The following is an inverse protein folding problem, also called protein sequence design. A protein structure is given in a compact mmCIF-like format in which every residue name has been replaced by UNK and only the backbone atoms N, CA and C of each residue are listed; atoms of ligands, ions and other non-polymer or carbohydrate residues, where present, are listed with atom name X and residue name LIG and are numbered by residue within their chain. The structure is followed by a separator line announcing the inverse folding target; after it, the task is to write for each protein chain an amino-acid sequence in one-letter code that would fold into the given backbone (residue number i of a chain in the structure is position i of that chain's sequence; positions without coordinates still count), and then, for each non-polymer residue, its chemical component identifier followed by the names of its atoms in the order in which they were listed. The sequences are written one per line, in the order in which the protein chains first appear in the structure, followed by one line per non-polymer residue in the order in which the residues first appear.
data_IF_565979381990
#
_entry.id   IF_565979381990
#
_cell.length_a   1.000
_cell.length_b   1.000
_cell.length_c   1.000
_cell.angle_alpha   90.00
_cell.angle_beta   90.00
_cell.angle_gamma   90.00
#
_symmetry.space_group_name_H-M   'P 1'
#
loop_
_entity.id
_entity.type
_entity.pdbx_description
1 polymer ?
#
# COMPACT_ATOMS: atom_id res chain seq x y z
N UNK A 1 -8.86 91.17 -13.61
CA UNK A 1 -7.76 90.19 -13.45
C UNK A 1 -8.80 89.22 -13.06
N UNK A 2 -8.80 87.88 -13.74
CA UNK A 2 -9.53 86.66 -13.13
C UNK A 2 -8.68 85.49 -13.55
N UNK A 3 -8.41 84.78 -11.77
CA UNK A 3 -7.69 83.84 -11.73
C UNK A 3 -8.20 82.34 -11.90
N UNK A 4 -7.80 81.60 -13.16
CA UNK A 4 -8.23 79.98 -13.02
C UNK A 4 -8.07 79.33 -12.49
N UNK A 5 -8.46 79.02 -11.95
CA UNK A 5 -8.73 77.78 -10.88
C UNK A 5 -8.41 76.36 -11.51
N UNK A 6 -7.14 75.73 -12.13
CA UNK A 6 -7.49 74.28 -12.51
C UNK A 6 -7.43 73.27 -11.66
N UNK A 7 -8.70 72.49 -11.67
CA UNK A 7 -9.39 70.87 -11.22
C UNK A 7 -8.58 69.78 -11.51
N UNK A 8 -7.93 69.48 -10.95
CA UNK A 8 -6.93 68.04 -11.22
C UNK A 8 -7.97 66.93 -11.20
N UNK A 9 -8.32 65.73 -11.66
CA UNK A 9 -8.94 65.30 -11.88
C UNK A 9 -8.22 63.98 -11.35
N UNK A 10 -8.19 63.29 -10.56
CA UNK A 10 -7.49 62.28 -10.14
C UNK A 10 -7.98 60.87 -10.35
N UNK A 11 -7.17 60.07 -11.47
CA UNK A 11 -7.79 58.81 -11.97
C UNK A 11 -7.51 57.84 -10.96
N UNK A 12 -8.49 57.68 -10.34
CA UNK A 12 -8.08 56.06 -9.01
C UNK A 12 -8.08 54.82 -9.81
N UNK A 13 -7.07 54.69 -10.37
CA UNK A 13 -7.16 53.24 -11.28
C UNK A 13 -7.26 52.07 -9.83
N UNK A 14 -8.58 51.23 -9.81
CA UNK A 14 -9.04 50.47 -8.83
C UNK A 14 -7.99 48.86 -9.38
N UNK A 15 -7.06 48.39 -9.27
CA UNK A 15 -6.81 47.02 -9.42
C UNK A 15 -6.95 46.33 -8.84
N UNK A 16 -8.09 45.37 -9.82
CA UNK A 16 -9.06 44.57 -9.36
C UNK A 16 -7.70 42.83 -9.63
N UNK A 17 -6.89 42.49 -8.48
CA UNK A 17 -6.58 41.74 -8.16
C UNK A 17 -7.31 40.16 -8.90
N UNK A 18 -7.40 39.55 -9.70
CA UNK A 18 -7.61 38.57 -9.45
C UNK A 18 -7.02 37.26 -8.74
N UNK A 19 -7.70 37.62 -7.29
CA UNK A 19 -6.93 35.89 -6.74
C UNK A 19 -7.90 34.47 -7.47
N UNK A 20 -6.64 34.16 -8.69
CA UNK A 20 -6.76 32.86 -8.33
C UNK A 20 -7.59 31.93 -7.41
N UNK A 21 -8.40 31.75 -7.48
CA UNK A 21 -8.92 30.65 -6.24
C UNK A 21 -8.80 29.56 -6.19
N UNK A 22 -7.79 29.22 -5.42
CA UNK A 22 -7.50 27.21 -5.41
C UNK A 22 -8.14 26.72 -5.34
N UNK A 23 -8.87 26.18 -6.17
CA UNK A 23 -10.46 25.45 -6.20
C UNK A 23 -9.85 24.12 -5.08
N UNK A 24 -10.05 23.62 -4.23
CA UNK A 24 -9.68 22.93 -2.98
C UNK A 24 -10.43 21.49 -3.37
N UNK A 25 -9.51 20.90 -3.54
CA UNK A 25 -9.66 19.35 -4.32
C UNK A 25 -10.44 18.48 -2.85
N UNK A 26 -11.83 18.28 -3.70
CA UNK A 26 -12.77 17.15 -3.07
C UNK A 26 -12.16 16.13 -2.93
N UNK A 27 -12.58 15.23 -1.30
CA UNK A 27 -12.21 14.09 -1.11
C UNK A 27 -13.00 13.24 -2.75
N UNK A 28 -11.81 12.39 -2.89
CA UNK A 28 -12.49 11.45 -4.07
C UNK A 28 -11.76 10.16 -4.13
N UNK A 29 -12.81 9.15 -3.99
CA UNK A 29 -12.59 7.77 -4.39
C UNK A 29 -11.92 6.92 -5.28
N UNK A 30 -10.77 6.65 -4.77
CA UNK A 30 -10.23 5.87 -6.12
C UNK A 30 -10.15 4.07 -5.79
N UNK A 31 -9.85 3.09 -6.66
CA UNK A 31 -10.00 2.18 -7.53
C UNK A 31 -8.72 1.59 -8.06
N UNK A 32 -8.32 0.59 -6.50
CA UNK A 32 -6.77 -0.18 -7.40
C UNK A 32 -6.95 -1.05 -8.51
N UNK A 33 -6.23 -0.35 -9.55
CA UNK A 33 -5.60 -0.68 -10.51
C UNK A 33 -5.54 -2.33 -10.27
N UNK A 34 -5.31 -3.06 -11.56
CA UNK A 34 -4.48 -4.47 -11.86
C UNK A 34 -3.35 -3.82 -12.10
N UNK A 35 -2.62 -2.99 -12.81
CA UNK A 35 -1.50 -2.75 -13.05
C UNK A 35 -1.20 -2.36 -11.37
N UNK A 36 -1.16 -2.56 -10.32
CA UNK A 36 -0.57 -2.99 -9.04
C UNK A 36 0.31 -3.77 -8.32
N UNK A 37 1.27 -3.72 -7.88
CA UNK A 37 2.28 -4.84 -7.41
C UNK A 37 2.28 -4.56 -6.04
N UNK A 38 1.84 -6.25 -5.36
CA UNK A 38 1.87 -5.99 -3.93
C UNK A 38 2.44 -7.63 -4.18
N UNK A 39 3.72 -7.94 -2.94
CA UNK A 39 5.07 -8.74 -2.90
C UNK A 39 5.55 -8.93 -1.45
N UNK A 40 5.80 -10.43 -1.39
CA UNK A 40 6.25 -10.45 -0.11
C UNK A 40 7.69 -11.40 0.00
N UNK A 41 8.48 -11.12 0.38
CA UNK A 41 9.72 -11.78 0.69
C UNK A 41 9.74 -12.22 1.92
N UNK A 42 10.15 -13.39 1.68
CA UNK A 42 10.81 -13.99 2.88
C UNK A 42 12.41 -14.28 3.08
N UNK A 43 12.69 -14.49 4.15
CA UNK A 43 14.30 -14.23 4.57
C UNK A 43 14.27 -15.77 4.74
N UNK A 44 15.85 -16.17 5.43
CA UNK A 44 16.17 -17.95 5.39
C UNK A 44 16.69 -17.43 7.02
N UNK A 45 16.96 -18.55 7.78
CA UNK A 45 17.17 -18.55 9.31
C UNK A 45 17.57 -19.47 9.56
N UNK A 46 18.72 -19.21 10.28
CA UNK A 46 19.51 -20.68 11.10
C UNK A 46 21.05 -20.83 10.89
N UNK A 47 22.04 -21.84 10.75
CA UNK A 47 22.89 -22.03 11.28
C UNK A 47 23.21 -22.13 9.54
N UNK A 48 22.51 -23.10 8.87
CA UNK A 48 22.59 -23.38 7.53
C UNK A 48 21.49 -23.11 6.34
N UNK A 49 21.70 -21.68 7.02
CA UNK A 49 21.05 -20.31 5.77
C UNK A 49 21.39 -20.67 4.06
N UNK A 50 22.28 -21.24 4.23
CA UNK A 50 23.12 -21.07 3.34
C UNK A 50 22.76 -22.14 1.69
N UNK A 51 21.73 -23.26 2.82
CA UNK A 51 20.70 -24.27 2.19
C UNK A 51 19.38 -24.12 2.09
N UNK A 52 18.84 -23.37 0.62
CA UNK A 52 17.62 -22.88 0.59
C UNK A 52 17.70 -21.82 -0.12
N UNK A 53 16.18 -21.03 -0.22
CA UNK A 53 16.54 -20.34 -1.22
C UNK A 53 15.43 -19.36 -0.64
N UNK A 54 15.45 -17.53 -0.69
CA UNK A 54 14.83 -16.89 -0.43
C UNK A 54 13.61 -16.46 -1.26
N UNK A 55 12.27 -16.33 -0.80
CA UNK A 55 10.97 -16.87 -1.53
C UNK A 55 10.62 -15.79 -2.23
N UNK A 56 10.44 -14.92 -2.94
CA UNK A 56 9.45 -14.02 -3.68
C UNK A 56 7.96 -14.19 -3.63
N UNK A 57 6.90 -13.81 -3.69
CA UNK A 57 5.43 -14.02 -3.54
C UNK A 57 4.97 -12.91 -4.11
N UNK A 58 3.93 -12.93 -5.11
CA UNK A 58 3.30 -12.12 -5.27
C UNK A 58 2.05 -12.33 -5.26
N UNK A 59 1.17 -11.26 -5.09
CA UNK A 59 -0.30 -11.88 -5.18
C UNK A 59 -0.68 -11.04 -6.52
N UNK A 60 -1.82 -11.94 -6.96
CA UNK A 60 -2.17 -11.57 -8.57
C UNK A 60 -3.53 -11.17 -8.92
N UNK A 61 -4.09 -11.85 -7.19
CA UNK A 61 -5.91 -10.98 -7.42
C UNK A 61 -5.67 -10.29 -6.31
N UNK A 62 -5.83 -8.32 -6.17
CA UNK A 62 -5.87 -7.84 -5.32
C UNK A 62 -6.88 -6.90 -5.81
N UNK A 63 -7.88 -6.73 -4.96
CA UNK A 63 -8.64 -5.22 -5.03
C UNK A 63 -8.41 -4.25 -3.78
N UNK A 64 -9.16 -3.24 -4.12
CA UNK A 64 -8.90 -1.97 -3.26
C UNK A 64 -9.62 -1.08 -3.25
N UNK A 65 -9.56 0.27 -2.59
CA UNK A 65 -9.79 1.34 -2.55
C UNK A 65 -9.62 2.63 -1.33
N UNK A 66 -9.27 3.46 -1.88
CA UNK A 66 -8.80 4.69 -1.34
C UNK A 66 -9.84 5.97 -1.82
N UNK A 67 -10.23 5.97 -0.11
CA UNK A 67 -10.89 7.19 -0.13
C UNK A 67 -9.76 8.59 -0.03
N UNK A 68 -9.39 9.45 -0.78
CA UNK A 68 -8.33 10.26 -0.65
C UNK A 68 -8.53 11.78 -0.65
N UNK A 69 -8.34 12.47 0.71
CA UNK A 69 -8.37 14.05 0.63
C UNK A 69 -7.21 14.74 0.66
N UNK A 70 -7.33 15.51 -0.69
CA UNK A 70 -5.86 16.12 -1.21
C UNK A 70 -6.17 17.44 -0.09
N UNK A 71 -7.07 17.69 0.70
CA UNK A 71 -7.45 18.74 1.86
C UNK A 71 -6.59 18.39 3.39
N UNK A 72 -7.05 17.41 3.31
CA UNK A 72 -6.85 17.13 4.56
C UNK A 72 -6.11 15.43 4.52
N UNK A 73 -4.90 15.18 4.32
CA UNK A 73 -4.63 13.53 4.23
C UNK A 73 -4.68 12.62 5.31
N UNK A 74 -5.23 13.42 6.69
CA UNK A 74 -4.97 12.74 7.87
C UNK A 74 -6.81 11.81 7.42
N UNK A 75 -7.70 12.11 6.51
CA UNK A 75 -9.00 12.18 6.30
C UNK A 75 -9.05 10.85 5.34
N UNK A 76 -7.76 10.70 5.07
CA UNK A 76 -7.74 9.77 3.62
C UNK A 76 -7.99 8.24 4.44
N UNK A 77 -8.88 6.95 4.04
CA UNK A 77 -8.82 5.97 3.76
C UNK A 77 -8.44 4.86 3.17
N UNK A 78 -7.79 3.97 3.34
CA UNK A 78 -7.34 2.98 2.54
C UNK A 78 -7.72 1.33 2.73
N UNK A 79 -8.25 0.70 1.91
CA UNK A 79 -8.77 -1.23 2.25
C UNK A 79 -8.46 -1.44 1.08
N UNK A 80 -7.23 -2.83 1.27
CA UNK A 80 -6.59 -3.42 0.16
C UNK A 80 -7.29 -4.82 0.94
N UNK A 81 -7.58 -5.92 0.06
CA UNK A 81 -7.59 -7.26 -0.16
C UNK A 81 -7.07 -8.05 -1.50
N UNK A 82 -6.66 -8.88 -0.51
CA UNK A 82 -5.72 -10.23 -1.80
C UNK A 82 -6.54 -11.42 -1.24
N UNK A 83 -6.65 -11.83 -2.21
CA UNK A 83 -7.23 -13.09 -2.02
C UNK A 83 -6.05 -14.13 -2.31
N UNK A 84 -5.87 -14.82 -1.34
CA UNK A 84 -5.14 -15.76 -0.48
C UNK A 84 -4.50 -17.02 -1.52
N UNK A 85 -5.59 -17.29 -2.28
CA UNK A 85 -5.05 -18.56 -3.13
C UNK A 85 -4.50 -18.17 -4.50
N UNK A 86 -4.56 -16.76 -4.41
CA UNK A 86 -3.88 -16.07 -6.18
C UNK A 86 -2.34 -15.80 -5.55
N UNK A 87 -2.17 -16.15 -4.86
CA UNK A 87 -0.13 -15.76 -4.16
C UNK A 87 0.54 -16.87 -4.73
N UNK A 88 1.59 -16.71 -5.28
CA UNK A 88 2.04 -17.07 -6.54
C UNK A 88 3.79 -17.20 -6.09
N UNK A 89 4.61 -18.23 -6.21
CA UNK A 89 6.19 -18.04 -5.63
C UNK A 89 6.72 -18.10 -6.89
N UNK A 90 7.73 -16.56 -6.85
CA UNK A 90 8.23 -16.48 -8.12
C UNK A 90 9.67 -17.03 -7.75
N UNK A 91 10.09 -17.12 -6.64
CA UNK A 91 11.46 -18.10 -6.51
C UNK A 91 11.67 -19.16 -6.15
N UNK A 92 12.21 -19.97 -6.38
CA UNK A 92 13.46 -19.95 -7.27
C UNK A 92 12.97 -20.56 -8.73
N UNK A 93 13.74 -20.61 -9.68
CA UNK A 93 12.79 -20.62 -11.06
C UNK A 93 12.94 -22.31 -11.46
N UNK A 94 13.14 -23.04 -10.48
CA UNK A 94 12.57 -24.76 -10.57
C UNK A 94 11.21 -24.85 -10.11
N UNK A 95 10.39 -25.01 -11.40
CA UNK A 95 9.08 -25.00 -11.31
C UNK A 95 8.20 -26.06 -10.64
N UNK A 96 9.10 -26.92 -10.04
CA UNK A 96 8.93 -28.36 -9.40
C UNK A 96 8.88 -27.93 -7.86
N UNK A 97 9.88 -27.41 -7.49
CA UNK A 97 9.88 -26.28 -6.35
C UNK A 97 9.26 -25.48 -6.61
N UNK A 98 9.10 -24.48 -7.26
CA UNK A 98 7.79 -23.58 -6.73
C UNK A 98 6.22 -24.11 -6.75
N UNK A 99 6.35 -25.12 -7.38
CA UNK A 99 4.59 -25.61 -7.21
C UNK A 99 4.66 -26.54 -5.48
N UNK A 100 5.90 -26.81 -5.30
CA UNK A 100 5.68 -27.72 -3.86
C UNK A 100 5.56 -26.87 -2.41
N UNK A 101 6.42 -25.68 -2.66
CA UNK A 101 6.23 -24.47 -2.07
C UNK A 101 5.37 -23.44 -1.86
N UNK A 102 4.59 -23.66 -3.57
CA UNK A 102 3.21 -22.83 -3.31
C UNK A 102 2.02 -23.33 -2.47
N UNK A 103 2.21 -24.69 -3.05
CA UNK A 103 1.13 -25.84 -2.44
C UNK A 103 1.06 -25.70 -0.49
N UNK A 104 2.38 -25.92 0.15
CA UNK A 104 2.56 -25.81 1.32
C UNK A 104 2.45 -24.50 1.74
N UNK A 105 2.50 -23.08 1.30
CA UNK A 105 2.26 -22.07 1.28
C UNK A 105 0.84 -21.81 1.84
N UNK A 106 -0.20 -22.32 0.90
CA UNK A 106 -1.94 -22.44 0.91
C UNK A 106 -1.83 -23.12 1.96
N UNK A 107 -1.37 -24.41 2.07
CA UNK A 107 -1.95 -25.50 2.62
C UNK A 107 -1.60 -25.21 4.13
N UNK A 108 -0.45 -24.95 4.57
CA UNK A 108 0.26 -25.69 5.89
C UNK A 108 0.58 -24.38 6.50
N UNK A 109 0.38 -23.20 6.03
CA UNK A 109 0.92 -21.95 6.04
C UNK A 109 -0.07 -21.15 5.91
N UNK A 110 -0.60 -20.56 5.24
CA UNK A 110 -2.04 -20.09 5.13
C UNK A 110 -3.47 -20.09 5.09
N UNK A 111 -3.47 -21.58 4.99
CA UNK A 111 -4.57 -22.59 5.55
C UNK A 111 -6.16 -21.84 4.51
N UNK A 112 -5.71 -21.60 3.18
CA UNK A 112 -6.38 -20.62 2.52
C UNK A 112 -7.92 -21.06 2.33
N UNK A 113 -7.73 -22.33 2.09
CA UNK A 113 -9.58 -23.17 2.33
C UNK A 113 -10.41 -22.44 3.55
N UNK A 114 -10.11 -22.12 4.61
CA UNK A 114 -10.58 -21.50 5.98
C UNK A 114 -9.82 -19.80 5.90
N UNK A 115 -9.10 -19.19 5.42
CA UNK A 115 -8.69 -17.95 5.66
C UNK A 115 -8.19 -17.73 3.87
N UNK A 116 -9.61 -17.17 3.15
CA UNK A 116 -9.37 -17.04 1.91
C UNK A 116 -8.58 -15.70 1.29
N UNK A 117 -9.06 -14.35 2.50
CA UNK A 117 -8.50 -13.02 2.43
C UNK A 117 -7.63 -12.71 3.71
N UNK A 118 -6.28 -11.76 2.58
CA UNK A 118 -5.98 -11.07 3.39
C UNK A 118 -6.21 -9.64 2.99
N UNK A 119 -6.04 -8.88 4.35
CA UNK A 119 -6.88 -7.59 4.61
C UNK A 119 -6.11 -6.41 4.92
N UNK A 120 -6.28 -5.43 4.54
CA UNK A 120 -5.38 -4.04 5.38
C UNK A 120 -6.97 -3.03 5.49
N UNK A 121 -7.00 -2.42 6.64
CA UNK A 121 -8.02 -1.49 6.53
C UNK A 121 -6.96 -0.33 7.65
N UNK A 122 -6.75 0.90 6.66
CA UNK A 122 -6.41 1.76 7.70
C UNK A 122 -7.51 2.48 8.74
N UNK A 123 -6.90 3.28 10.02
CA UNK A 123 -7.48 3.86 11.05
C UNK A 123 -6.68 5.36 10.92
N UNK A 124 -5.52 5.51 10.33
CA UNK A 124 -5.11 6.73 10.49
C UNK A 124 -4.28 6.91 9.05
N UNK A 125 -3.81 8.02 8.80
CA UNK A 125 -3.28 8.75 7.83
C UNK A 125 -2.84 9.35 8.29
N UNK A 126 -0.98 9.76 8.54
CA UNK A 126 -0.06 10.79 9.26
C UNK A 126 0.55 11.64 7.98
N UNK A 127 0.55 12.81 7.85
CA UNK A 127 1.19 13.69 6.65
C UNK A 127 2.82 13.73 7.27
N UNK A 128 3.71 12.96 6.12
CA UNK A 128 5.24 12.86 6.60
C UNK A 128 5.82 13.78 5.18
N UNK A 129 7.01 13.65 5.50
CA UNK A 129 7.44 14.30 4.17
C UNK A 129 7.41 13.33 2.72
N UNK A 130 6.98 13.69 1.92
CA UNK A 130 6.85 13.15 0.30
C UNK A 130 6.06 12.00 0.65
N UNK A 131 5.18 12.02 1.28
CA UNK A 131 3.36 11.01 1.72
C UNK A 131 2.69 11.06 2.68
N UNK A 132 2.63 9.53 3.64
CA UNK A 132 1.65 9.47 4.57
C UNK A 132 2.39 8.04 5.33
N UNK A 133 2.30 8.54 6.80
CA UNK A 133 2.20 7.36 7.61
C UNK A 133 0.68 6.40 7.96
N UNK A 134 0.52 5.49 7.20
CA UNK A 134 -0.76 4.86 7.50
C UNK A 134 -0.33 3.76 8.85
N UNK A 135 -1.39 3.94 9.86
CA UNK A 135 -1.89 2.86 10.91
C UNK A 135 -3.07 2.73 10.40
N UNK A 136 -3.08 0.76 10.68
CA UNK A 136 -4.00 0.29 10.49
C UNK A 136 -3.79 -1.76 10.41
N UNK A 137 -5.00 -2.04 10.36
CA UNK A 137 -4.93 -3.52 10.74
C UNK A 137 -4.92 -4.36 10.32
N UNK A 138 -3.95 -5.11 9.66
CA UNK A 138 -3.41 -6.19 8.67
C UNK A 138 -4.37 -7.37 9.54
N UNK A 139 -4.89 -8.26 8.45
CA UNK A 139 -5.82 -9.63 9.13
C UNK A 139 -5.11 -10.49 8.24
N UNK A 140 -4.06 -11.57 8.77
CA UNK A 140 -3.64 -12.61 7.89
C UNK A 140 -3.84 -13.68 9.05
N UNK A 141 -4.88 -14.68 8.27
CA UNK A 141 -4.85 -16.39 8.90
C UNK A 141 -5.73 -16.06 9.91
N UNK A 142 -7.14 -14.99 9.56
CA UNK A 142 -8.42 -14.72 10.65
C UNK A 142 -7.63 -13.92 11.60
N UNK A 143 -6.20 -13.82 11.82
CA UNK A 143 -5.47 -12.97 12.76
C UNK A 143 -5.69 -11.45 12.67
N UNK A 144 -5.97 -10.76 13.25
CA UNK A 144 -5.73 -9.03 13.28
C UNK A 144 -4.50 -8.62 13.81
N UNK A 145 -3.99 -7.71 13.22
CA UNK A 145 -2.63 -6.95 14.39
C UNK A 145 -2.72 -5.71 13.44
N UNK A 146 -2.29 -4.72 14.39
CA UNK A 146 -2.03 -3.31 13.95
C UNK A 146 -0.74 -2.93 13.71
N UNK A 147 -0.50 -2.56 11.70
CA UNK A 147 0.17 -2.19 11.59
C UNK A 147 0.87 -1.12 11.19
N UNK A 148 2.85 -0.09 11.09
CA UNK A 148 2.36 0.65 10.70
C UNK A 148 3.38 0.62 9.36
N UNK A 149 2.78 1.58 8.11
CA UNK A 149 3.78 1.64 7.14
C UNK A 149 3.92 2.82 6.61
N UNK A 150 5.09 3.53 6.22
CA UNK A 150 5.11 5.11 5.61
C UNK A 150 5.08 4.95 4.00
N UNK A 151 4.60 5.50 3.55
CA UNK A 151 3.56 5.47 2.08
C UNK A 151 4.49 6.72 1.20
N UNK A 152 5.10 6.21 0.15
CA UNK A 152 5.70 7.37 -0.68
C UNK A 152 4.46 7.75 -1.85
N UNK A 153 3.81 9.60 -1.98
CA UNK A 153 2.65 9.12 -2.48
C UNK A 153 2.53 10.23 -3.03
N UNK A 154 2.45 9.50 -4.55
CA UNK A 154 1.69 11.05 -5.94
C UNK A 154 0.72 10.82 -5.93
N UNK A 155 0.11 12.16 -6.50
CA UNK A 155 -1.30 12.64 -6.52
C UNK A 155 -1.50 12.84 -8.21
N UNK A 156 -1.89 12.28 -9.35
CA UNK A 156 -2.11 13.43 -10.36
C UNK A 156 -3.50 13.08 -10.34
N UNK A 157 -3.97 13.88 -11.26
CA UNK A 157 -5.45 14.68 -11.44
C UNK A 157 -6.76 13.18 -11.32
N UNK A 158 -5.92 12.40 -11.87
CA UNK A 158 -6.81 11.52 -12.19
C UNK A 158 -6.08 9.70 -11.60
N UNK A 159 -4.85 9.61 -10.78
CA UNK A 159 -4.31 8.69 -10.48
C UNK A 159 -3.64 9.04 -9.20
N UNK A 160 -3.92 7.79 -8.50
CA UNK A 160 -2.92 8.16 -7.40
C UNK A 160 -1.75 7.10 -7.80
N UNK A 161 -0.31 7.36 -7.30
CA UNK A 161 0.73 6.14 -7.01
C UNK A 161 1.23 6.52 -5.66
N UNK A 162 1.31 4.85 -5.22
CA UNK A 162 1.82 4.70 -4.11
C UNK A 162 3.11 3.76 -4.21
N UNK A 163 4.10 3.91 -2.78
CA UNK A 163 5.34 2.75 -2.89
C UNK A 163 5.38 2.85 -1.47
N UNK A 164 5.90 1.65 -1.05
CA UNK A 164 5.90 1.57 1.06
C UNK A 164 6.55 -0.13 0.98
N UNK A 165 7.12 -0.24 2.06
CA UNK A 165 7.32 -1.08 2.52
C UNK A 165 7.26 -1.77 4.05
N UNK A 166 6.95 -2.59 4.78
CA UNK A 166 6.83 -2.75 6.05
C UNK A 166 6.97 -4.15 6.38
N UNK A 167 7.25 -4.82 7.53
CA UNK A 167 7.62 -6.09 7.83
C UNK A 167 7.01 -6.13 9.49
N UNK A 168 6.47 -7.65 9.34
CA UNK A 168 5.98 -8.37 10.38
C UNK A 168 6.69 -9.53 10.60
N UNK A 169 6.30 -9.94 11.64
CA UNK A 169 6.71 -11.61 12.17
C UNK A 169 5.09 -12.70 12.05
N UNK A 170 5.63 -13.39 11.57
CA UNK A 170 4.53 -14.59 10.81
C UNK A 170 3.77 -14.99 12.35
N UNK A 171 4.56 -15.29 13.53
CA UNK A 171 4.16 -15.93 14.57
C UNK A 171 3.21 -14.65 15.53
N UNK A 172 3.20 -13.43 14.99
CA UNK A 172 2.75 -12.34 15.66
C UNK A 172 0.93 -12.33 15.07
N UNK A 173 0.97 -13.30 13.89
CA UNK A 173 -0.57 -13.55 13.42
C UNK A 173 -0.47 -15.67 13.64
N UNK A 174 -0.19 -16.07 14.29
CA UNK A 174 -0.18 -17.61 15.02
C UNK A 174 0.30 -18.51 13.70
N UNK A 175 0.97 -18.07 12.57
CA UNK A 175 1.77 -18.55 11.74
C UNK A 175 2.76 -19.40 12.18
N UNK A 176 3.19 -20.58 11.72
CA UNK A 176 3.93 -21.09 12.58
C UNK A 176 5.43 -21.30 11.02
N UNK A 177 6.45 -20.39 10.86
CA UNK A 177 7.46 -20.28 9.99
C UNK A 177 7.91 -21.88 9.51
N UNK A 178 7.49 -21.91 8.24
CA UNK A 178 7.76 -23.08 7.58
C UNK A 178 9.06 -23.68 8.21
N UNK A 179 9.05 -25.26 8.59
CA UNK A 179 10.63 -25.73 8.50
C UNK A 179 10.24 -26.73 7.72
N UNK A 180 11.23 -27.39 6.91
CA UNK A 180 11.29 -28.70 6.74
C UNK A 180 12.52 -28.85 5.94
N UNK A 181 12.41 -29.94 4.83
CA UNK A 181 13.46 -30.28 3.67
C UNK A 181 14.36 -31.63 4.68
N UNK A 182 15.22 -32.62 3.86
CA UNK A 182 15.60 -33.17 4.72
C UNK A 182 16.58 -33.06 5.95
N UNK A 183 15.95 -33.50 7.25
CA UNK A 183 16.42 -33.14 8.50
C UNK A 183 15.74 -32.18 8.97
N UNK A 184 15.14 -31.36 8.63
CA UNK A 184 14.35 -30.44 8.83
C UNK A 184 15.10 -29.18 9.27
N UNK A 185 15.98 -29.17 8.23
CA UNK A 185 17.68 -28.03 7.45
C UNK A 185 16.83 -26.75 7.30
N UNK A 186 16.04 -26.73 6.01
CA UNK A 186 15.08 -25.77 6.10
C UNK A 186 14.35 -24.67 6.37
N UNK A 187 14.56 -23.88 7.04
CA UNK A 187 13.98 -22.81 8.05
C UNK A 187 13.14 -21.65 7.23
N UNK A 188 12.44 -21.03 7.12
CA UNK A 188 11.68 -19.81 6.75
C UNK A 188 11.84 -19.03 7.99
N UNK A 189 12.40 -17.15 7.76
CA UNK A 189 12.34 -16.68 8.59
C UNK A 189 11.39 -15.76 9.35
N UNK A 190 11.22 -16.10 10.41
CA UNK A 190 10.10 -14.98 11.17
C UNK A 190 9.61 -14.38 10.77
N UNK A 191 10.34 -13.16 10.31
CA UNK A 191 10.11 -11.95 9.67
C UNK A 191 10.20 -11.94 8.41
N UNK A 192 9.06 -11.25 7.91
CA UNK A 192 8.77 -11.24 6.40
C UNK A 192 8.65 -9.77 6.08
N UNK A 193 9.18 -9.22 4.94
CA UNK A 193 9.21 -8.05 4.47
C UNK A 193 8.35 -8.15 3.17
N UNK A 194 6.64 -6.84 3.02
CA UNK A 194 5.99 -6.83 2.37
C UNK A 194 6.14 -5.44 1.55
N UNK A 195 6.28 -5.49 0.71
CA UNK A 195 6.50 -4.73 -0.44
C UNK A 195 5.30 -4.23 -1.04
N UNK A 196 4.86 -3.06 -1.70
CA UNK A 196 3.90 -2.36 -2.52
C UNK A 196 4.11 -1.27 -3.76
N UNK A 197 3.82 -1.18 -4.71
CA UNK A 197 3.63 -0.40 -5.66
C UNK A 197 2.42 -0.50 -6.10
N UNK A 198 1.09 0.04 -5.88
CA UNK A 198 0.11 0.64 -6.17
C UNK A 198 -0.34 2.09 -6.96
N UNK A 199 -1.00 1.69 -8.37
CA UNK A 199 -1.76 2.25 -8.58
C UNK A 199 -2.99 2.18 -8.60
N UNK A 200 -3.62 3.90 -8.22
CA UNK A 200 -5.52 3.27 -8.13
C UNK A 200 -6.06 4.58 -9.46
N UNK A 201 -7.14 4.41 -9.68
CA UNK A 201 -7.55 5.20 -10.71
C UNK A 201 -9.03 5.91 -10.38
N UNK A 202 -9.24 6.99 -10.46
CA UNK A 202 -10.47 7.97 -9.75
C UNK A 202 -11.38 6.94 -10.52
N UNK A 203 -12.21 7.07 -9.25
CA UNK A 203 -13.87 6.33 -9.67
C UNK A 203 -14.59 7.61 -10.27
N UNK A 204 -15.45 7.34 -11.39
CA UNK A 204 -16.53 8.62 -11.46
C UNK A 204 -17.50 8.63 -10.25
N UNK A 205 -17.86 9.76 -10.05
CA UNK A 205 -18.85 10.25 -9.04
C UNK A 205 -19.95 9.26 -9.43
N UNK A 206 -20.46 9.26 -8.43
CA UNK A 206 -22.09 8.40 -8.77
C UNK A 206 -23.06 9.69 -8.78
#
# INVERSE_FOLDING_TARGET
MIELARRSVGCLALLFGAGTAVRAQRPATYLLSPHSRFEVATGKRGFFSFVGHNHLIRARAVTGHVLYDPSDPARSQVEIRVLAESLEVLTPPDTAEIRKVTEAMRSDVLDVAHHPEIRFVSKSAEPIPGGVRLRGDLELVGVTRGVSVDVHLEAGADTLRATGSFAVDQSSFGIRPYSGGPGGLVRVADRVTFTFAAVALRSPAP
#
